data_IF_979113245751
#
_entry.id   IF_979113245751
#
_cell.length_a   1.000
_cell.length_b   1.000
_cell.length_c   1.000
_cell.angle_alpha   90.00
_cell.angle_beta   90.00
_cell.angle_gamma   90.00
#
_symmetry.space_group_name_H-M   'P 1'
#
loop_
_entity.id
_entity.type
_entity.pdbx_description
1 polymer ?
#
# COMPACT_ATOMS: atom_id res chain seq x y z
N UNK A 1 -13.32 3.60 1.57
CA UNK A 1 -12.31 3.80 0.55
C UNK A 1 -11.10 2.68 0.82
N UNK A 2 -11.13 1.70 0.16
CA UNK A 2 -9.41 1.12 0.20
C UNK A 2 -8.44 1.68 -0.34
N UNK A 3 -7.10 1.39 0.41
CA UNK A 3 -5.73 2.56 0.41
C UNK A 3 -4.81 1.27 -0.23
N UNK A 4 -4.01 1.71 -0.93
CA UNK A 4 -3.02 0.37 -1.34
C UNK A 4 -1.83 1.41 -1.07
N UNK A 5 -0.79 0.76 -0.50
CA UNK A 5 0.16 1.39 0.11
C UNK A 5 1.55 1.19 -0.85
N UNK A 6 2.57 1.13 -1.59
CA UNK A 6 3.49 0.69 -2.12
C UNK A 6 4.61 1.22 -1.86
N UNK A 7 5.53 0.04 -0.87
CA UNK A 7 6.78 0.20 -0.56
C UNK A 7 6.97 -0.75 0.82
N UNK A 8 8.11 -1.08 1.41
CA UNK A 8 8.48 -1.87 2.63
C UNK A 8 8.89 -1.16 3.81
N UNK A 9 9.45 0.25 3.61
CA UNK A 9 10.19 0.45 3.97
C UNK A 9 9.17 1.19 5.99
N UNK A 10 10.11 2.03 6.70
CA UNK A 10 9.26 2.47 7.76
C UNK A 10 8.57 3.53 7.53
N UNK A 11 8.99 4.33 6.32
CA UNK A 11 7.72 5.52 5.91
C UNK A 11 6.46 4.83 5.37
N UNK A 12 6.58 4.04 4.69
CA UNK A 12 5.31 3.51 4.13
C UNK A 12 4.60 2.95 5.95
N UNK A 13 5.43 1.95 6.29
CA UNK A 13 4.61 1.31 7.87
C UNK A 13 3.78 2.68 8.68
N UNK A 14 4.40 4.15 8.15
CA UNK A 14 3.97 4.97 9.45
C UNK A 14 2.68 5.68 8.40
N UNK A 15 2.70 5.85 6.62
CA UNK A 15 1.95 6.33 6.21
C UNK A 15 0.35 5.46 6.15
N UNK A 16 0.66 3.71 6.12
CA UNK A 16 -0.53 3.17 6.23
C UNK A 16 -1.07 3.08 7.38
N UNK A 17 -0.40 2.93 8.76
CA UNK A 17 -0.87 3.21 10.13
C UNK A 17 -1.79 4.36 10.32
N UNK A 18 -1.31 5.43 9.92
CA UNK A 18 -2.28 6.55 9.76
C UNK A 18 -2.94 6.43 8.99
N UNK A 19 -2.88 6.49 7.75
CA UNK A 19 -4.11 6.05 7.02
C UNK A 19 -5.06 5.30 7.45
N UNK A 20 -4.94 3.86 8.10
CA UNK A 20 -5.88 3.01 8.45
C UNK A 20 -6.91 3.33 9.93
N UNK A 21 -6.18 4.99 10.12
CA UNK A 21 -7.01 5.55 11.14
C UNK A 21 -8.10 6.65 10.79
N UNK A 22 -8.36 6.75 9.70
CA UNK A 22 -9.54 7.47 9.43
C UNK A 22 -10.38 6.63 9.31
N UNK A 23 -11.94 7.56 9.55
CA UNK A 23 -13.15 7.30 9.48
C UNK A 23 -13.67 6.37 7.83
N UNK A 24 -13.21 7.23 6.93
CA UNK A 24 -13.31 6.95 5.69
C UNK A 24 -12.73 5.85 4.60
N UNK A 25 -11.51 5.42 5.68
CA UNK A 25 -10.45 4.40 5.20
C UNK A 25 -11.23 2.54 5.89
N UNK A 26 -12.05 2.01 4.92
CA UNK A 26 -12.41 0.72 5.16
C UNK A 26 -10.90 -0.33 5.04
N UNK A 27 -10.22 -0.25 4.50
CA UNK A 27 -9.06 -1.52 4.45
C UNK A 27 -7.50 -0.38 3.79
N UNK A 28 -6.62 -0.97 4.55
CA UNK A 28 -4.68 -0.53 3.96
C UNK A 28 -4.08 -1.68 3.78
N UNK A 29 -4.03 -1.72 2.43
CA UNK A 29 -2.88 -2.85 1.96
C UNK A 29 -1.65 -2.21 1.62
N UNK A 30 -0.67 -3.38 1.85
CA UNK A 30 0.87 -2.58 1.99
C UNK A 30 1.59 -3.34 0.85
N UNK A 31 2.35 -3.01 -0.29
CA UNK A 31 2.68 -4.15 -1.09
C UNK A 31 4.31 -3.18 -0.84
N UNK A 32 5.19 -4.37 -0.84
CA UNK A 32 5.17 -5.81 -0.18
C UNK A 32 4.99 -5.75 1.20
N UNK A 33 4.93 -4.27 1.63
CA UNK A 33 5.39 -3.88 2.87
C UNK A 33 5.98 -5.33 4.03
N UNK A 34 5.92 -4.77 5.40
CA UNK A 34 7.49 -5.64 5.70
C UNK A 34 7.01 -5.71 7.42
N UNK A 35 8.13 -6.56 7.78
CA UNK A 35 7.19 -7.57 9.33
C UNK A 35 6.32 -6.46 10.38
N UNK A 36 6.92 -5.21 10.10
CA UNK A 36 6.21 -4.00 11.27
C UNK A 36 5.11 -4.19 10.47
N UNK A 37 4.45 -4.29 9.22
CA UNK A 37 3.30 -3.82 8.91
C UNK A 37 2.13 -4.86 9.01
N UNK A 38 3.01 -6.47 8.59
CA UNK A 38 2.34 -7.90 9.10
C UNK A 38 1.75 -7.34 10.64
N UNK A 39 2.64 -6.84 11.95
CA UNK A 39 1.91 -7.21 12.88
C UNK A 39 0.89 -5.85 13.71
N UNK A 40 0.34 -4.84 12.26
CA UNK A 40 -1.02 -4.37 12.98
C UNK A 40 -1.93 -5.18 11.93
N UNK A 41 -2.68 -4.99 12.72
CA UNK A 41 -4.41 -5.91 12.69
C UNK A 41 -4.80 -4.67 11.76
N UNK A 42 -4.80 -3.80 11.70
CA UNK A 42 -5.50 -2.64 10.46
C UNK A 42 -4.88 -2.59 9.20
N UNK A 43 -3.66 -3.40 9.08
CA UNK A 43 -2.89 -3.32 7.66
C UNK A 43 -2.59 -4.87 7.19
N UNK A 44 -3.27 -5.09 5.94
CA UNK A 44 -2.74 -6.49 5.09
C UNK A 44 -1.62 -6.23 4.32
N UNK A 45 -0.42 -7.00 4.43
CA UNK A 45 1.05 -7.21 3.42
C UNK A 45 0.16 -7.87 2.07
N UNK A 46 0.56 -6.94 1.46
CA UNK A 46 0.38 -8.05 -0.32
C UNK A 46 1.51 -8.37 -0.48
N UNK A 47 1.83 -9.37 -1.59
CA UNK A 47 2.88 -10.19 -2.06
C UNK A 47 3.46 -9.45 -3.39
N UNK A 48 3.38 -8.09 -3.59
CA UNK A 48 3.57 -7.65 -4.60
C UNK A 48 4.88 -7.28 -4.98
N UNK A 49 6.01 -7.18 -5.27
CA UNK A 49 6.92 -6.41 -5.67
C UNK A 49 6.67 -4.68 -5.96
N UNK A 50 7.23 -4.06 -5.29
CA UNK A 50 6.86 -2.37 -6.27
C UNK A 50 7.34 -2.02 -7.41
N UNK A 51 7.97 -2.63 -8.47
CA UNK A 51 8.31 -2.66 -9.67
C UNK A 51 7.29 -3.61 -10.14
N UNK A 52 6.19 -4.28 -9.86
CA UNK A 52 5.34 -5.07 -10.92
C UNK A 52 4.27 -4.79 -11.05
N UNK A 53 4.24 -3.51 -11.58
CA UNK A 53 3.20 -2.44 -12.36
C UNK A 53 1.99 -2.72 -12.21
N UNK A 54 2.07 -4.17 -13.46
CA UNK A 54 0.58 -4.96 -13.96
C UNK A 54 -0.04 -5.52 -12.83
N UNK A 55 0.75 -5.88 -11.68
CA UNK A 55 0.45 -6.59 -10.43
C UNK A 55 -0.67 -5.83 -9.83
N UNK A 56 0.39 -4.64 -9.03
CA UNK A 56 -0.06 -4.02 -8.75
C UNK A 56 -1.84 -3.01 -9.13
N UNK A 57 -1.52 -2.59 -10.39
CA UNK A 57 -2.42 -1.95 -11.30
C UNK A 57 -4.22 -3.14 -11.13
N UNK A 58 -3.70 -4.57 -11.26
CA UNK A 58 -4.55 -5.10 -11.10
C UNK A 58 -5.13 -5.48 -9.78
N UNK A 59 -4.49 -5.42 -8.94
CA UNK A 59 -4.66 -5.36 -7.58
C UNK A 59 -5.88 -4.50 -7.20
N UNK A 60 -5.14 -3.21 -7.42
CA UNK A 60 -6.02 -2.09 -7.16
C UNK A 60 -7.45 -2.45 -7.72
N UNK A 61 -7.61 -2.96 -9.26
CA UNK A 61 -8.71 -2.70 -9.84
C UNK A 61 -9.76 -3.77 -9.10
N UNK A 62 -9.23 -5.04 -8.50
CA UNK A 62 -9.59 -5.77 -7.98
C UNK A 62 -10.16 -5.95 -6.65
N UNK A 63 -9.20 -4.75 -5.87
CA UNK A 63 -10.03 -4.61 -4.65
C UNK A 63 -10.65 -3.17 -4.27
N UNK A 64 -10.77 -2.73 -4.90
CA UNK A 64 -11.68 -1.42 -5.23
C UNK A 64 -11.04 -0.23 -4.39
N UNK A 65 -9.33 -0.41 -4.64
CA UNK A 65 -8.64 0.62 -3.98
C UNK A 65 -8.90 2.30 -4.92
N UNK A 66 -9.10 3.16 -4.01
CA UNK A 66 -10.00 4.34 -4.58
C UNK A 66 -8.62 5.42 -4.15
N UNK A 67 -7.13 5.02 -3.62
CA UNK A 67 -5.93 6.09 -3.49
C UNK A 67 -4.68 5.18 -3.53
N UNK A 68 -3.86 5.04 -3.66
CA UNK A 68 -2.57 4.42 -3.98
C UNK A 68 -1.78 5.73 -3.84
N UNK A 69 -0.59 5.30 -2.40
CA UNK A 69 -0.02 5.76 -2.10
C UNK A 69 1.73 5.32 -2.33
N UNK A 70 2.41 6.13 -2.81
CA UNK A 70 3.72 5.68 -3.07
C UNK A 70 5.03 5.78 -2.20
N UNK A 71 5.71 5.05 -1.84
CA UNK A 71 6.62 5.26 -0.90
C UNK A 71 8.29 6.70 -1.51
N UNK A 72 8.78 6.93 -0.65
CA UNK A 72 9.74 7.44 -0.95
C UNK A 72 10.65 7.20 -2.12
N UNK A 73 10.88 5.69 -2.01
CA UNK A 73 11.76 4.64 -2.58
C UNK A 73 11.33 4.12 -3.54
N UNK A 74 10.09 4.25 -3.77
CA UNK A 74 8.86 3.09 -4.90
C UNK A 74 9.28 4.22 -6.14
N UNK A 75 9.25 3.55 -7.13
CA UNK A 75 8.91 3.38 -8.53
C UNK A 75 8.37 5.23 -9.23
N UNK A 76 8.31 6.02 -8.56
CA UNK A 76 7.71 7.10 -9.10
C UNK A 76 8.02 7.97 -10.01
N UNK A 77 9.54 7.75 -10.63
CA UNK A 77 9.79 8.18 -12.30
C UNK A 77 9.24 6.96 -13.12
N UNK A 78 9.11 5.76 -12.43
CA UNK A 78 8.61 4.90 -13.54
C UNK A 78 7.26 4.66 -13.77
N UNK A 79 6.86 5.91 -13.75
CA UNK A 79 4.95 5.80 -13.78
C UNK A 79 3.29 5.21 -13.00
N UNK A 80 4.03 4.67 -12.01
CA UNK A 80 3.36 4.05 -11.39
C UNK A 80 2.05 4.83 -10.83
N UNK A 81 2.40 6.10 -10.51
CA UNK A 81 1.24 6.84 -10.15
C UNK A 81 0.56 7.04 -10.98
#
# INVERSE_FOLDING_TARGET
MNILVIGSGGREHSLAWKAAQSASVDQVFVAPGNAGTAREPALSNVAIDTMDFTALADFAEANNVGLTLVGPEAPLVAGVV
#
